data_IF_376171939723
#
_entry.id   IF_376171939723
#
_cell.length_a   1.000
_cell.length_b   1.000
_cell.length_c   1.000
_cell.angle_alpha   90.00
_cell.angle_beta   90.00
_cell.angle_gamma   90.00
#
_symmetry.space_group_name_H-M   'P 1'
#
loop_
_entity.id
_entity.type
_entity.pdbx_description
1 polymer ?
#
# COMPACT_ATOMS: atom_id res chain seq x y z
N UNK A 1 22.77 -1.96 14.05
CA UNK A 1 22.11 -1.54 12.81
C UNK A 1 21.49 -2.76 11.69
N UNK A 2 20.06 -2.77 11.72
CA UNK A 2 19.66 -3.98 11.28
C UNK A 2 19.99 -3.88 9.43
N UNK A 3 21.05 -3.68 9.47
CA UNK A 3 21.88 -3.87 7.48
C UNK A 3 21.74 -5.01 7.33
N UNK A 4 21.11 -5.46 6.26
CA UNK A 4 21.38 -7.14 6.05
C UNK A 4 20.67 -7.10 5.04
N UNK A 5 20.89 -8.07 4.01
CA UNK A 5 20.34 -8.30 2.76
C UNK A 5 18.92 -8.95 2.77
N UNK A 6 17.73 -8.51 2.10
CA UNK A 6 16.85 -9.39 2.43
C UNK A 6 16.11 -9.95 1.17
N UNK A 7 16.31 -10.94 0.91
CA UNK A 7 15.87 -11.41 -0.49
C UNK A 7 14.11 -11.54 0.09
N UNK A 8 13.17 -10.96 -1.32
CA UNK A 8 11.98 -10.82 -1.38
C UNK A 8 11.14 -11.33 -3.05
N UNK A 9 10.29 -10.77 -3.29
CA UNK A 9 9.53 -10.75 -4.08
C UNK A 9 8.99 -9.61 -4.29
N UNK A 10 9.05 -9.35 -5.65
CA UNK A 10 8.44 -7.46 -6.25
C UNK A 10 7.28 -8.24 -6.65
N UNK A 11 6.59 -7.28 -5.79
CA UNK A 11 4.67 -8.15 -6.04
C UNK A 11 3.86 -7.00 -7.42
N UNK A 12 4.91 -5.65 -7.03
CA UNK A 12 4.76 -4.63 -7.99
C UNK A 12 5.44 -3.56 -8.30
N UNK A 13 5.34 -2.62 -9.49
CA UNK A 13 6.53 -1.62 -9.43
C UNK A 13 6.00 -0.56 -10.42
N UNK A 14 6.33 0.83 -9.49
CA UNK A 14 5.59 1.31 -11.02
C UNK A 14 7.24 2.78 -10.75
N UNK A 15 7.10 4.04 -11.51
CA UNK A 15 8.06 4.97 -11.85
C UNK A 15 8.74 5.30 -10.50
N UNK A 16 7.63 5.58 -9.12
CA UNK A 16 7.77 6.24 -8.54
C UNK A 16 7.82 5.21 -7.06
N UNK A 17 7.69 4.17 -6.59
CA UNK A 17 7.73 2.86 -6.05
C UNK A 17 7.51 1.98 -6.29
N UNK A 18 7.73 0.79 -5.22
CA UNK A 18 7.28 -0.63 -5.60
C UNK A 18 6.55 -1.04 -4.53
N UNK A 19 6.16 -2.28 -4.16
CA UNK A 19 5.45 -3.75 -2.94
C UNK A 19 6.56 -4.80 -3.57
N UNK A 20 6.85 -5.12 -2.54
CA UNK A 20 7.55 -6.38 -2.39
C UNK A 20 7.19 -7.07 -1.09
N UNK A 21 7.37 -8.38 -1.59
CA UNK A 21 7.05 -9.44 -0.06
C UNK A 21 7.98 -9.73 0.52
N UNK A 22 8.28 -9.71 1.74
CA UNK A 22 9.72 -10.30 2.67
C UNK A 22 8.98 -10.97 3.66
N UNK A 23 10.33 -12.14 4.11
CA UNK A 23 9.43 -12.34 5.67
C UNK A 23 9.64 -11.62 6.71
N UNK A 24 10.73 -10.83 6.58
CA UNK A 24 10.76 -9.60 7.64
C UNK A 24 11.47 -8.16 6.93
N UNK A 25 10.12 -7.70 6.74
CA UNK A 25 9.93 -6.27 6.40
C UNK A 25 10.70 -4.98 6.90
N UNK A 26 12.04 -4.22 6.89
CA UNK A 26 12.36 -3.50 7.33
C UNK A 26 10.97 -2.43 8.12
N UNK A 27 11.55 -1.39 8.90
CA UNK A 27 10.64 -0.57 9.33
C UNK A 27 10.03 0.37 8.62
N UNK A 28 9.31 1.20 8.68
CA UNK A 28 8.73 2.36 7.82
C UNK A 28 10.36 3.36 8.22
N UNK A 29 10.17 4.12 7.18
CA UNK A 29 11.52 5.04 7.32
C UNK A 29 12.66 4.20 7.14
N UNK A 30 13.52 3.69 7.08
CA UNK A 30 14.36 2.69 6.56
C UNK A 30 14.57 3.27 5.07
N UNK A 31 15.78 3.30 4.94
CA UNK A 31 16.59 3.49 3.42
C UNK A 31 17.14 2.23 3.04
N UNK A 32 17.17 2.10 2.02
CA UNK A 32 17.88 1.08 1.55
C UNK A 32 17.92 1.12 0.00
N UNK A 33 18.55 0.24 -0.70
CA UNK A 33 18.32 -0.25 -2.08
C UNK A 33 17.34 -1.36 -2.19
N UNK A 34 16.92 -1.30 -3.55
CA UNK A 34 16.14 -2.26 -4.50
C UNK A 34 16.64 -2.69 -5.11
N UNK A 35 17.38 -3.90 -5.16
CA UNK A 35 18.20 -4.85 -6.06
C UNK A 35 16.86 -5.82 -6.53
N UNK A 36 16.92 -5.29 -8.41
CA UNK A 36 16.13 -6.43 -8.86
C UNK A 36 16.04 -6.28 -10.71
N UNK A 37 16.45 -7.42 -11.13
CA UNK A 37 17.16 -8.13 -12.25
C UNK A 37 18.56 -7.21 -12.74
N UNK A 38 18.49 -6.24 -13.36
CA UNK A 38 19.71 -5.66 -13.72
C UNK A 38 19.79 -4.23 -13.16
N UNK A 39 18.72 -3.97 -12.37
CA UNK A 39 18.73 -2.45 -11.80
C UNK A 39 18.89 -2.30 -10.50
N UNK A 40 18.69 -0.94 -10.37
CA UNK A 40 19.04 -0.55 -8.64
C UNK A 40 18.05 0.40 -8.31
N UNK A 41 18.09 0.90 -7.29
CA UNK A 41 17.43 2.18 -7.07
C UNK A 41 17.30 2.17 -4.67
N UNK A 42 17.25 3.55 -5.49
CA UNK A 42 17.47 3.85 -4.17
C UNK A 42 16.27 4.31 -3.55
N UNK A 43 15.96 3.78 -2.32
CA UNK A 43 14.25 3.72 -1.73
C UNK A 43 14.54 4.03 -0.33
N UNK A 44 13.01 4.35 0.07
CA UNK A 44 12.15 4.37 1.18
C UNK A 44 11.48 3.65 1.70
N UNK A 45 11.02 3.27 2.79
CA UNK A 45 10.24 2.22 3.40
C UNK A 45 9.03 3.08 3.76
N UNK A 46 8.09 3.06 3.29
CA UNK A 46 6.80 3.58 3.49
C UNK A 46 5.73 3.50 4.65
N UNK A 47 5.61 1.80 4.38
CA UNK A 47 4.78 1.00 5.23
C UNK A 47 5.61 -0.53 5.13
N UNK A 48 5.01 -1.16 6.24
CA UNK A 48 5.58 -2.02 6.52
C UNK A 48 4.58 -2.97 7.25
N UNK A 49 4.13 -4.00 6.58
CA UNK A 49 2.94 -5.38 7.26
C UNK A 49 3.64 -6.72 7.49
N UNK A 50 3.54 -7.70 8.05
CA UNK A 50 4.01 -8.86 8.17
C UNK A 50 3.99 -9.23 7.17
N UNK A 51 4.92 -9.97 6.36
CA UNK A 51 5.02 -10.43 4.82
C UNK A 51 5.18 -9.02 3.46
N UNK A 52 5.41 -8.02 3.85
CA UNK A 52 4.99 -7.28 2.67
C UNK A 52 5.44 -5.79 3.25
N UNK A 53 6.31 -4.83 2.73
CA UNK A 53 6.81 -3.83 2.42
C UNK A 53 6.15 -2.65 1.59
N UNK A 54 5.89 -1.54 1.53
CA UNK A 54 5.92 -0.62 0.07
C UNK A 54 7.21 0.20 0.49
N UNK A 55 7.29 0.38 -0.60
CA UNK A 55 8.66 1.65 -0.67
C UNK A 55 8.81 2.83 -1.75
N UNK A 56 9.13 3.65 -1.41
CA UNK A 56 9.28 4.88 -2.45
C UNK A 56 10.46 5.25 -2.95
N UNK A 57 10.60 5.33 -4.01
CA UNK A 57 12.08 6.08 -4.92
C UNK A 57 12.25 6.81 -4.56
N UNK A 58 13.89 6.96 -4.11
CA UNK A 58 14.41 8.67 -3.96
C UNK A 58 14.55 9.61 -5.08
N UNK A 59 14.35 8.76 -6.61
CA UNK A 59 14.55 9.46 -7.72
C UNK A 59 13.70 8.42 -8.33
N UNK A 60 12.54 8.96 -9.33
CA UNK A 60 11.96 8.25 -10.39
C UNK A 60 12.40 7.22 -11.07
N UNK A 61 12.12 6.49 -11.59
CA UNK A 61 12.66 5.20 -12.16
C UNK A 61 12.15 5.52 -13.68
N UNK A 62 13.53 5.25 -14.53
CA UNK A 62 13.21 6.06 -16.29
C UNK A 62 11.57 4.78 -16.70
N UNK A 63 11.35 5.16 -18.35
CA UNK A 63 10.25 5.12 -18.80
C UNK A 63 11.16 3.65 -19.26
N UNK A 64 12.53 3.60 -20.03
CA UNK A 64 13.26 2.14 -20.23
C UNK A 64 13.44 1.19 -19.29
N UNK A 65 13.65 1.36 -17.71
CA UNK A 65 13.71 0.34 -16.92
C UNK A 65 12.44 -0.21 -16.99
N UNK A 66 11.70 0.45 -16.31
CA UNK A 66 10.72 -0.34 -16.11
C UNK A 66 9.67 -0.98 -17.26
N UNK A 67 9.70 -0.52 -18.69
CA UNK A 67 9.76 -0.99 -19.69
C UNK A 67 10.31 -2.48 -19.86
N UNK A 68 11.70 -2.72 -19.63
CA UNK A 68 12.50 -3.67 -19.52
C UNK A 68 11.96 -4.69 -18.07
N UNK A 69 11.75 -4.09 -17.48
CA UNK A 69 10.97 -4.63 -16.28
C UNK A 69 9.94 -5.64 -16.36
N UNK A 70 8.79 -4.84 -17.61
CA UNK A 70 7.97 -5.78 -17.90
C UNK A 70 7.73 -6.55 -18.99
N UNK A 71 9.12 -6.82 -19.45
CA UNK A 71 9.52 -7.18 -21.05
C UNK A 71 9.95 -8.20 -20.20
N UNK A 72 10.91 -8.29 -19.24
CA UNK A 72 11.54 -9.68 -18.35
C UNK A 72 10.90 -10.54 -17.49
N UNK A 73 9.79 -10.07 -16.60
CA UNK A 73 9.26 -10.14 -15.74
C UNK A 73 7.39 -9.85 -15.64
N UNK A 74 6.62 -10.40 -16.67
CA UNK A 74 5.83 -9.92 -17.11
C UNK A 74 4.55 -10.70 -15.78
N UNK A 75 3.71 -9.23 -15.14
CA UNK A 75 2.89 -9.50 -13.93
C UNK A 75 2.44 -11.10 -14.06
N UNK A 76 2.19 -11.86 -13.15
CA UNK A 76 1.20 -13.46 -13.77
C UNK A 76 -0.09 -12.74 -13.84
N UNK A 77 -1.14 -13.26 -14.12
CA UNK A 77 -2.74 -13.15 -14.01
C UNK A 77 -2.89 -13.17 -12.65
N UNK A 78 -3.34 -11.49 -12.39
CA UNK A 78 -3.91 -11.00 -11.45
C UNK A 78 -5.06 -11.36 -11.42
N UNK A 79 -5.81 -12.54 -10.43
CA UNK A 79 -7.14 -12.87 -10.21
C UNK A 79 -7.95 -11.56 -9.06
N UNK A 80 -7.99 -10.73 -9.82
CA UNK A 80 -8.91 -9.65 -8.49
C UNK A 80 -10.19 -10.10 -8.16
N UNK A 81 -10.08 -10.69 -6.93
CA UNK A 81 -11.23 -11.09 -6.12
C UNK A 81 -11.96 -9.96 -6.19
N UNK A 82 -12.87 -8.91 -6.37
CA UNK A 82 -13.27 -7.78 -5.93
C UNK A 82 -14.42 -7.76 -4.86
N UNK A 83 -13.93 -8.49 -4.04
CA UNK A 83 -14.59 -8.92 -2.72
C UNK A 83 -13.94 -7.76 -1.68
N UNK A 84 -15.13 -6.20 -1.76
CA UNK A 84 -15.19 -5.31 -0.07
C UNK A 84 -15.21 -4.21 -1.19
N UNK A 85 -16.13 -4.07 -2.15
CA UNK A 85 -17.00 -2.78 -2.16
C UNK A 85 -18.29 -3.36 -1.92
N UNK A 86 -19.23 -2.44 -1.01
CA UNK A 86 -20.21 -2.30 -0.32
C UNK A 86 -20.45 -2.66 0.78
N UNK A 87 -20.48 -1.21 1.63
CA UNK A 87 -21.18 -1.32 3.35
C UNK A 87 -21.01 0.06 3.53
N UNK A 88 -21.45 0.96 2.72
CA UNK A 88 -21.90 2.73 3.28
C UNK A 88 -22.69 3.07 2.97
N UNK A 89 -23.81 3.09 4.06
CA UNK A 89 -24.87 3.82 3.35
C UNK A 89 -25.98 2.78 4.23
N UNK A 90 -26.34 3.01 5.82
CA UNK A 90 -27.99 2.88 6.61
C UNK A 90 -27.58 3.85 7.08
N UNK A 91 -28.18 5.04 6.72
CA UNK A 91 -28.93 6.30 7.28
C UNK A 91 -30.54 6.15 7.57
N UNK A 92 -30.75 5.39 8.27
CA UNK A 92 -31.85 4.96 9.19
C UNK A 92 -32.71 6.54 9.70
N UNK A 93 -33.32 7.41 8.80
CA UNK A 93 -34.11 8.20 9.48
C UNK A 93 -35.33 7.61 10.59
N UNK A 94 -35.02 7.49 11.80
CA UNK A 94 -36.67 7.54 12.94
C UNK A 94 -36.36 8.64 13.71
N UNK A 95 -37.13 9.88 12.91
CA UNK A 95 -38.09 11.10 13.41
C UNK A 95 -38.98 9.74 14.71
N UNK A 96 -38.72 10.25 16.48
CA UNK A 96 -39.87 10.06 17.30
C UNK A 96 -39.28 10.70 18.38
N UNK A 97 -39.78 12.17 18.81
CA UNK A 97 -40.34 12.17 20.25
C UNK A 97 -39.47 12.91 20.91
N UNK A 98 -38.27 14.11 20.88
CA UNK A 98 -38.66 15.35 21.93
C UNK A 98 -39.98 15.88 22.84
N UNK A 99 -40.13 15.33 23.82
CA UNK A 99 -41.31 15.97 24.90
C UNK A 99 -40.98 17.52 25.00
N UNK A 100 -42.02 18.19 25.08
CA UNK A 100 -42.70 19.78 25.21
C UNK A 100 -41.83 19.87 26.44
N UNK A 101 -41.55 21.26 26.65
CA UNK A 101 -41.53 22.07 27.83
C UNK A 101 -42.47 21.95 28.65
N UNK A 102 -42.93 21.83 29.89
CA UNK A 102 -43.65 21.87 30.74
C UNK A 102 -43.45 23.14 30.92
N UNK A 103 -45.16 23.82 30.31
CA UNK A 103 -45.77 25.04 30.70
C UNK A 103 -46.03 24.99 32.65
N UNK A 104 -45.54 25.99 32.91
CA UNK A 104 -46.61 26.20 34.57
C UNK A 104 -47.87 26.81 34.66
N UNK A 105 -48.45 26.76 35.32
CA UNK A 105 -49.67 27.50 35.50
C UNK A 105 -49.67 27.97 37.02
N UNK A 106 -49.69 29.50 37.58
CA UNK A 106 -50.43 29.82 38.43
C UNK A 106 -49.71 29.46 39.99
#
# INVERSE_FOLDING_TARGET
MPSGDRPGRLFDISATGARLSTQVPPSPGSAGILDWSLHEAFCKVTWSKPGMCGIVFDRPISAEVLQETIEKAPAGTRIISAAHANDAGEATQDTHGNPPPARLPC
#
